data_IF_942268948532
#
_entry.id   IF_942268948532
#
_cell.length_a   1.000
_cell.length_b   1.000
_cell.length_c   1.000
_cell.angle_alpha   90.00
_cell.angle_beta   90.00
_cell.angle_gamma   90.00
#
_symmetry.space_group_name_H-M   'P 1'
#
loop_
_entity.id
_entity.type
_entity.pdbx_description
1 polymer ?
#
# COMPACT_ATOMS: atom_id res chain seq x y z
N UNK A 1 16.99 -22.73 -25.74
CA UNK A 1 16.64 -21.67 -24.17
C UNK A 1 16.13 -20.19 -24.84
N UNK A 2 14.66 -20.48 -24.82
CA UNK A 2 13.83 -19.47 -25.77
C UNK A 2 12.78 -18.76 -24.64
N UNK A 3 12.75 -17.45 -25.11
CA UNK A 3 11.11 -17.13 -25.31
C UNK A 3 10.75 -16.36 -23.46
N UNK A 4 10.75 -17.45 -22.65
CA UNK A 4 10.28 -17.49 -21.25
C UNK A 4 11.04 -16.89 -20.50
N UNK A 5 12.72 -16.77 -20.48
CA UNK A 5 13.65 -15.43 -19.72
C UNK A 5 13.15 -14.26 -20.24
N UNK A 6 13.34 -13.53 -21.43
CA UNK A 6 13.21 -12.57 -21.83
C UNK A 6 11.75 -11.43 -21.47
N UNK A 7 10.75 -12.50 -21.14
CA UNK A 7 9.41 -12.27 -20.81
C UNK A 7 9.62 -11.72 -19.06
N UNK A 8 10.99 -12.50 -18.59
CA UNK A 8 11.02 -11.85 -16.90
C UNK A 8 11.99 -11.20 -16.48
N UNK A 9 13.12 -10.50 -17.86
CA UNK A 9 13.88 -9.32 -18.02
C UNK A 9 12.91 -8.27 -17.47
N UNK A 10 11.96 -8.20 -18.60
CA UNK A 10 11.72 -6.91 -18.99
C UNK A 10 10.37 -6.27 -17.85
N UNK A 11 9.80 -7.90 -16.47
CA UNK A 11 9.27 -7.60 -15.59
C UNK A 11 9.61 -6.20 -14.67
N UNK A 12 11.16 -6.52 -14.42
CA UNK A 12 11.82 -6.30 -13.02
C UNK A 12 12.09 -4.49 -13.38
N UNK A 13 12.26 -4.35 -15.15
CA UNK A 13 12.63 -2.95 -15.43
C UNK A 13 11.22 -1.57 -15.37
N UNK A 14 10.38 -2.92 -15.68
CA UNK A 14 8.79 -2.47 -15.86
C UNK A 14 8.46 -2.27 -13.83
N UNK A 15 8.81 -3.00 -12.79
CA UNK A 15 8.01 -2.48 -11.37
C UNK A 15 9.03 -1.46 -11.57
N UNK A 16 10.38 -1.20 -11.67
CA UNK A 16 11.23 0.24 -11.14
C UNK A 16 10.84 1.06 -12.00
N UNK A 17 10.36 0.65 -12.84
CA UNK A 17 10.10 2.38 -13.77
C UNK A 17 8.52 2.81 -13.37
N UNK A 18 7.86 1.87 -12.87
CA UNK A 18 6.39 2.26 -12.52
C UNK A 18 6.43 2.39 -11.33
N UNK A 19 6.84 2.35 -10.27
CA UNK A 19 7.07 2.44 -8.69
C UNK A 19 7.95 4.34 -9.00
N UNK A 20 8.61 4.46 -9.69
CA UNK A 20 9.52 5.82 -9.93
C UNK A 20 8.32 6.44 -10.49
N UNK A 21 7.30 6.06 -11.32
CA UNK A 21 6.09 6.80 -12.00
C UNK A 21 5.14 7.32 -10.83
N UNK A 22 4.69 6.31 -9.79
CA UNK A 22 4.37 6.49 -8.71
C UNK A 22 4.56 7.41 -7.78
N UNK A 23 5.97 7.11 -7.29
CA UNK A 23 6.50 8.46 -6.72
C UNK A 23 6.81 9.74 -7.29
N UNK A 24 6.68 9.81 -8.41
CA UNK A 24 6.34 10.87 -9.24
C UNK A 24 5.15 11.51 -9.38
N UNK A 25 4.72 10.74 -9.77
CA UNK A 25 2.88 11.02 -9.46
C UNK A 25 2.78 11.68 -8.36
N UNK A 26 2.91 11.34 -7.24
CA UNK A 26 2.34 11.54 -5.35
C UNK A 26 3.26 12.95 -5.45
N UNK A 27 4.82 13.28 -5.90
CA UNK A 27 5.07 14.54 -5.92
C UNK A 27 4.62 15.41 -6.78
N UNK A 28 4.09 14.91 -7.88
CA UNK A 28 4.03 16.41 -9.05
C UNK A 28 2.03 16.27 -8.54
N UNK A 29 1.26 15.90 -7.56
CA UNK A 29 0.31 16.22 -7.61
C UNK A 29 0.15 17.11 -5.93
N UNK A 30 0.92 16.82 -5.01
CA UNK A 30 1.37 17.45 -3.69
C UNK A 30 2.42 18.55 -3.71
N UNK A 31 2.81 18.50 -5.25
CA UNK A 31 3.55 20.47 -5.10
C UNK A 31 3.07 21.05 -5.62
N UNK A 32 2.10 20.49 -6.29
CA UNK A 32 0.95 21.51 -7.23
C UNK A 32 -0.79 21.62 -6.51
N UNK A 33 -1.12 20.98 -5.55
CA UNK A 33 -2.56 20.79 -5.64
C UNK A 33 -2.63 20.53 -3.62
N UNK A 34 -3.64 21.71 -2.49
CA UNK A 34 -3.46 21.58 -1.58
C UNK A 34 -3.52 20.63 -1.06
N UNK A 35 -2.96 20.40 0.35
CA UNK A 35 -3.11 19.51 1.09
C UNK A 35 -3.93 18.44 1.44
N UNK A 36 -5.62 18.87 1.74
CA UNK A 36 -6.84 18.40 1.61
C UNK A 36 -6.65 17.57 0.23
N UNK A 37 -6.78 18.22 -0.64
CA UNK A 37 -7.08 17.81 -2.65
C UNK A 37 -6.20 15.99 -2.15
N UNK A 38 -4.75 16.23 -1.76
CA UNK A 38 -4.07 15.06 -2.00
C UNK A 38 -4.60 14.31 -0.62
N UNK A 39 -4.99 14.30 0.36
CA UNK A 39 -5.17 13.82 1.41
C UNK A 39 -7.09 12.89 0.45
N UNK A 40 -7.58 13.84 -0.13
CA UNK A 40 -9.24 13.33 -0.03
C UNK A 40 -8.64 12.39 -1.87
N UNK A 41 -7.63 12.45 -2.29
CA UNK A 41 -7.15 11.56 -3.38
C UNK A 41 -6.35 10.55 -3.09
N UNK A 42 -5.71 10.18 -1.66
CA UNK A 42 -5.59 9.28 -1.02
C UNK A 42 -6.54 8.59 -0.83
N UNK A 43 -7.18 9.20 -0.07
CA UNK A 43 -8.62 8.14 0.41
C UNK A 43 -9.59 7.25 -0.83
N UNK A 44 -9.70 8.20 -1.50
CA UNK A 44 -10.44 7.95 -2.80
C UNK A 44 -9.80 6.51 -3.42
N UNK A 45 -8.17 6.66 -3.60
CA UNK A 45 -7.25 5.80 -4.33
C UNK A 45 -7.79 4.36 -3.67
N UNK A 46 -7.28 4.40 -2.24
CA UNK A 46 -7.87 3.76 -1.72
C UNK A 46 -8.88 2.82 -0.87
N UNK A 47 -9.86 3.99 -0.61
CA UNK A 47 -10.87 3.22 -1.22
C UNK A 47 -11.35 2.27 -2.06
N UNK A 48 -11.01 2.92 -3.51
CA UNK A 48 -11.05 1.99 -4.48
C UNK A 48 -10.79 0.62 -4.44
N UNK A 49 -9.58 0.64 -4.38
CA UNK A 49 -8.49 -0.51 -4.29
C UNK A 49 -9.43 -1.37 -3.22
N UNK A 50 -9.68 -0.68 -2.46
CA UNK A 50 -10.19 -1.59 -1.03
C UNK A 50 -11.44 -2.42 -1.84
N UNK A 51 -12.19 -1.77 -2.46
CA UNK A 51 -13.40 -2.21 -2.43
C UNK A 51 -13.18 -3.22 -3.92
N UNK A 52 -11.85 -3.44 -4.38
CA UNK A 52 -11.85 -3.89 -5.79
C UNK A 52 -10.84 -5.29 -5.07
N UNK A 53 -10.03 -5.14 -4.05
CA UNK A 53 -9.14 -6.27 -3.41
C UNK A 53 -9.25 -6.76 -2.37
N UNK A 54 -9.90 -6.56 -1.49
CA UNK A 54 -9.96 -7.03 0.05
C UNK A 54 -10.68 -8.07 0.13
N UNK A 55 -11.81 -7.99 0.03
CA UNK A 55 -12.56 -9.36 0.05
C UNK A 55 -12.31 -10.41 -0.58
N UNK A 56 -11.59 -10.21 -2.08
CA UNK A 56 -11.02 -10.88 -3.38
C UNK A 56 -10.01 -11.50 -2.98
N UNK A 57 -9.37 -11.02 -1.88
CA UNK A 57 -7.72 -11.57 -1.57
C UNK A 57 -7.46 -12.23 -0.22
N UNK A 58 -8.86 -11.98 0.09
CA UNK A 58 -9.12 -12.43 2.18
C UNK A 58 -9.47 -14.22 1.66
N UNK A 59 -10.16 -14.51 0.79
CA UNK A 59 -10.10 -16.05 0.61
C UNK A 59 -9.07 -16.67 -0.02
N UNK A 60 -8.15 -15.84 -0.69
CA UNK A 60 -7.09 -16.49 -1.26
C UNK A 60 -5.49 -16.56 -0.37
N UNK A 61 -5.83 -16.06 0.61
CA UNK A 61 -4.59 -15.79 1.88
C UNK A 61 -5.25 -16.78 3.02
N UNK A 62 -6.10 -17.28 2.81
CA UNK A 62 -6.42 -18.59 4.02
C UNK A 62 -6.67 -17.76 5.36
N UNK A 63 -7.45 -16.58 5.10
CA UNK A 63 -7.47 -15.47 6.19
C UNK A 63 -9.47 -15.74 6.90
N UNK A 64 -9.92 -16.93 6.52
CA UNK A 64 -11.57 -16.43 6.85
C UNK A 64 -11.91 -17.28 7.59
N UNK A 65 -11.10 -18.00 8.69
CA UNK A 65 -11.17 -18.85 9.93
C UNK A 65 -10.84 -18.00 10.99
N UNK A 66 -10.40 -16.88 10.68
CA UNK A 66 -9.39 -16.08 11.64
C UNK A 66 -10.32 -15.24 12.64
N UNK A 67 -10.27 -14.72 14.01
CA UNK A 67 -10.60 -13.69 14.24
C UNK A 67 -10.79 -12.51 13.75
N UNK A 68 -11.19 -11.67 13.53
CA UNK A 68 -11.20 -10.51 12.38
C UNK A 68 -10.50 -9.68 12.53
N UNK A 69 -9.75 -9.35 13.98
CA UNK A 69 -8.44 -8.15 13.75
C UNK A 69 -7.50 -8.90 13.66
N UNK A 70 -7.42 -10.26 14.03
CA UNK A 70 -5.70 -10.90 13.74
C UNK A 70 -6.13 -11.18 12.39
N UNK A 71 -7.37 -11.74 11.27
CA UNK A 71 -7.12 -11.94 10.21
C UNK A 71 -6.82 -10.57 9.24
N UNK A 72 -7.29 -9.50 9.85
CA UNK A 72 -7.07 -7.74 9.44
C UNK A 72 -5.71 -7.79 9.14
N UNK A 73 -4.96 -7.66 10.26
CA UNK A 73 -3.25 -7.57 10.69
C UNK A 73 -2.42 -8.36 9.59
N UNK A 74 -3.06 -10.12 9.53
CA UNK A 74 -2.28 -10.88 8.84
C UNK A 74 -2.29 -10.35 7.17
N UNK A 75 -3.81 -9.87 7.29
CA UNK A 75 -3.99 -9.35 5.50
C UNK A 75 -3.36 -8.27 5.14
N UNK A 76 -2.77 -7.67 6.30
CA UNK A 76 -1.84 -6.43 5.25
C UNK A 76 -0.43 -6.81 5.46
N UNK A 77 -0.07 -8.19 6.07
CA UNK A 77 1.55 -8.44 6.42
C UNK A 77 1.43 -9.25 4.84
N UNK A 78 0.39 -9.90 4.48
CA UNK A 78 0.56 -11.40 3.00
C UNK A 78 0.40 -9.77 1.91
N UNK A 79 -0.79 -9.14 2.30
CA UNK A 79 -1.28 -8.66 0.29
C UNK A 79 0.23 -7.82 0.11
N UNK A 80 0.87 -7.00 1.31
CA UNK A 80 1.38 -6.09 0.82
C UNK A 80 3.35 -6.59 0.51
N UNK A 81 2.91 -7.87 1.34
CA UNK A 81 4.60 -8.72 0.84
C UNK A 81 4.45 -9.24 -0.91
N UNK A 82 3.56 -9.52 -1.70
CA UNK A 82 2.89 -9.62 -2.54
C UNK A 82 3.78 -8.47 -3.75
N UNK A 83 3.51 -7.19 -2.94
CA UNK A 83 3.88 -6.16 -3.34
C UNK A 83 5.66 -5.60 -3.20
N UNK A 84 6.16 -6.74 -2.70
CA UNK A 84 7.37 -6.27 -1.97
C UNK A 84 7.20 -5.39 -1.20
N UNK A 85 6.14 -5.09 -0.29
CA UNK A 85 6.02 -4.30 1.08
C UNK A 85 6.07 -5.02 1.89
N UNK A 86 7.15 -4.42 3.09
CA UNK A 86 7.74 -5.44 4.43
C UNK A 86 6.44 -4.88 5.48
N UNK A 87 5.91 -5.28 6.06
CA UNK A 87 4.65 -4.85 7.25
C UNK A 87 4.95 -6.16 8.81
N UNK A 88 5.22 -5.82 9.24
CA UNK A 88 5.21 -6.60 10.62
C UNK A 88 4.10 -6.63 11.42
N UNK A 89 3.95 -7.84 11.90
CA UNK A 89 2.20 -8.16 12.66
C UNK A 89 2.62 -8.93 14.15
N UNK A 90 2.07 -8.28 15.00
CA UNK A 90 2.39 -8.54 16.41
C UNK A 90 0.99 -8.72 16.91
N UNK A 91 0.80 -10.25 17.31
CA UNK A 91 -0.26 -10.44 17.94
C UNK A 91 -0.59 -10.58 19.38
N UNK A 92 -1.85 -9.67 19.36
CA UNK A 92 -1.93 -9.19 21.02
C UNK A 92 -2.91 -10.26 21.59
N UNK A 93 -4.38 -10.39 21.12
CA UNK A 93 -4.93 -11.31 21.04
C UNK A 93 -6.11 -11.38 20.24
N UNK A 94 -7.12 -12.28 20.56
CA UNK A 94 -8.14 -12.65 19.17
C UNK A 94 -8.80 -11.21 18.59
N UNK A 95 -9.03 -10.75 19.91
CA UNK A 95 -9.48 -9.20 19.64
C UNK A 95 -8.64 -8.24 19.70
N UNK A 96 -7.22 -8.41 19.13
CA UNK A 96 -6.36 -7.36 19.34
C UNK A 96 -5.33 -7.48 18.49
N UNK A 97 -4.96 -6.98 16.88
CA UNK A 97 -3.51 -7.44 16.21
C UNK A 97 -3.18 -6.25 16.18
N UNK A 98 -2.17 -5.93 15.67
CA UNK A 98 -0.73 -5.30 15.76
C UNK A 98 -0.61 -5.09 13.85
N UNK A 99 -0.24 -4.51 13.09
CA UNK A 99 0.57 -4.41 12.03
C UNK A 99 1.58 -2.72 12.09
N UNK A 100 3.09 -3.29 11.88
CA UNK A 100 3.56 -1.80 11.57
C UNK A 100 4.85 -1.95 10.21
N UNK A 101 4.56 -0.74 9.56
CA UNK A 101 5.35 -0.82 8.38
C UNK A 101 6.53 -0.08 8.98
N UNK A 102 7.89 -0.45 8.86
CA UNK A 102 9.27 -0.58 8.86
C UNK A 102 9.49 0.82 7.99
N UNK A 103 10.79 1.49 8.24
CA UNK A 103 11.72 1.78 7.09
C UNK A 103 12.28 0.79 6.16
N UNK A 104 12.83 0.50 5.20
CA UNK A 104 12.41 1.92 3.99
C UNK A 104 10.92 1.93 3.58
N UNK A 105 9.89 2.70 3.31
CA UNK A 105 8.83 3.03 3.61
C UNK A 105 8.46 2.73 1.61
N UNK A 106 8.18 1.97 1.19
CA UNK A 106 7.78 1.66 -0.40
C UNK A 106 6.87 2.75 -1.00
N UNK A 107 5.51 2.84 -0.33
CA UNK A 107 4.75 4.36 -0.46
C UNK A 107 5.34 5.72 -0.54
N UNK A 108 6.64 6.16 -0.39
CA UNK A 108 7.06 7.26 -0.19
C UNK A 108 8.53 7.13 -0.50
N UNK A 109 8.74 5.99 -1.12
CA UNK A 109 10.66 5.62 -1.02
C UNK A 109 11.41 6.60 -1.51
N UNK A 110 12.92 6.54 -0.58
CA UNK A 110 14.15 7.65 -0.77
C UNK A 110 13.25 8.99 -0.02
N UNK A 111 13.77 9.80 -0.73
CA UNK A 111 13.30 11.33 -0.61
C UNK A 111 11.89 11.93 -0.54
N UNK A 112 11.02 10.88 -1.35
CA UNK A 112 9.83 11.35 -1.36
C UNK A 112 8.86 11.69 -0.60
N UNK A 113 9.14 10.77 0.30
CA UNK A 113 8.94 10.83 1.99
C UNK A 113 8.75 12.70 2.34
N UNK A 114 9.49 13.43 2.45
CA UNK A 114 9.73 14.76 2.79
C UNK A 114 8.60 15.47 2.18
N UNK A 115 8.15 14.98 0.60
CA UNK A 115 7.46 15.60 -0.36
C UNK A 115 5.68 15.36 0.51
N UNK A 116 5.56 14.86 1.32
CA UNK A 116 4.15 14.88 1.64
C UNK A 116 3.55 14.88 2.58
N UNK A 117 1.95 15.75 2.73
CA UNK A 117 1.55 15.62 3.49
C UNK A 117 1.13 15.00 4.65
N UNK A 118 0.64 15.31 6.08
CA UNK A 118 -0.04 14.14 6.77
C UNK A 118 -1.37 13.50 6.47
N UNK A 119 -2.21 14.48 5.74
CA UNK A 119 -3.55 14.22 4.64
C UNK A 119 -3.15 12.96 4.07
N UNK A 120 -2.43 12.32 3.24
CA UNK A 120 -1.92 11.43 2.94
C UNK A 120 -1.85 10.25 3.84
N UNK A 121 -1.37 10.18 4.78
CA UNK A 121 -1.90 8.88 5.47
C UNK A 121 -3.13 8.72 6.18
N UNK A 122 -3.69 9.87 6.78
CA UNK A 122 -5.18 10.06 7.29
C UNK A 122 -5.81 9.57 5.99
N UNK A 123 -5.40 9.92 4.96
CA UNK A 123 -6.31 9.63 3.60
C UNK A 123 -6.46 8.14 3.18
N UNK A 124 -5.63 7.29 3.69
CA UNK A 124 -5.33 5.59 3.32
C UNK A 124 -5.82 4.78 4.31
N UNK A 125 -5.47 5.76 5.76
CA UNK A 125 -6.27 5.07 6.97
C UNK A 125 -7.82 5.03 6.61
N UNK A 126 -8.06 5.92 6.34
CA UNK A 126 -9.91 6.42 6.63
C UNK A 126 -10.43 5.80 5.16
N UNK A 127 -9.39 5.35 3.80
CA UNK A 127 -10.00 4.38 2.95
C UNK A 127 -10.48 3.09 2.68
N UNK A 128 -8.89 3.16 3.84
CA UNK A 128 -8.99 1.57 3.85
C UNK A 128 -9.32 0.48 5.33
N UNK A 129 -8.06 1.30 6.26
CA UNK A 129 -8.42 -0.08 7.60
C UNK A 129 -9.57 0.41 7.87
N UNK A 130 -10.17 1.49 8.01
CA UNK A 130 -11.61 2.30 8.82
C UNK A 130 -12.34 1.51 7.94
N UNK A 131 -12.32 0.85 6.66
CA UNK A 131 -13.57 0.04 6.18
C UNK A 131 -13.61 -1.77 6.40
N UNK A 132 -12.38 -2.32 7.07
CA UNK A 132 -12.13 -3.18 7.21
C UNK A 132 -13.42 -4.31 7.89
N UNK A 133 -13.58 -3.91 8.67
CA UNK A 133 -14.86 -3.83 9.66
C UNK A 133 -16.01 -4.33 8.97
N UNK A 134 -16.43 -2.99 8.31
CA UNK A 134 -17.67 -3.02 7.59
C UNK A 134 -17.91 -4.00 6.36
N UNK A 135 -16.26 -4.27 5.48
CA UNK A 135 -16.41 -5.54 4.78
C UNK A 135 -16.83 -6.52 4.90
N UNK A 136 -16.22 -7.10 6.21
CA UNK A 136 -16.44 -8.13 7.11
C UNK A 136 -17.48 -8.15 7.50
N UNK A 137 -18.14 -7.73 7.57
CA UNK A 137 -19.80 -7.43 8.22
C UNK A 137 -19.61 -7.64 9.57
N UNK A 138 -18.70 -7.22 10.38
CA UNK A 138 -18.41 -6.92 11.82
C UNK A 138 -18.35 -5.32 12.50
N UNK A 139 -19.12 -4.46 12.46
CA UNK A 139 -19.19 -3.18 12.84
C UNK A 139 -18.93 -2.76 14.10
N UNK A 140 -17.78 -3.76 14.76
CA UNK A 140 -17.45 -3.86 15.99
C UNK A 140 -15.70 -3.40 15.42
N UNK A 141 -15.12 -3.82 14.88
CA UNK A 141 -14.12 -3.89 14.46
C UNK A 141 -13.62 -2.45 13.88
N UNK A 142 -12.29 -1.29 14.41
CA UNK A 142 -12.00 -0.62 14.14
C UNK A 142 -10.04 -0.55 13.81
N UNK A 143 -9.56 0.36 13.48
CA UNK A 143 -8.19 0.46 13.43
C UNK A 143 -7.92 1.77 14.69
N UNK A 144 -7.11 1.85 15.20
CA UNK A 144 -5.85 2.63 16.10
C UNK A 144 -4.85 2.69 15.68
N UNK A 145 -4.43 4.02 15.00
CA UNK A 145 -3.10 4.59 14.69
C UNK A 145 -2.07 4.86 15.84
N UNK A 146 -1.31 4.56 16.25
CA UNK A 146 0.07 5.02 17.42
C UNK A 146 0.92 5.97 16.68
N UNK A 147 1.54 5.52 15.43
CA UNK A 147 2.24 6.49 15.13
C UNK A 147 2.29 6.62 13.62
N UNK A 148 2.77 7.51 13.19
CA UNK A 148 2.67 8.22 11.49
C UNK A 148 4.15 8.33 11.12
N UNK A 149 4.01 8.32 9.53
CA UNK A 149 5.73 8.63 9.50
C UNK A 149 5.90 9.97 9.18
N UNK A 150 4.79 11.03 8.71
CA UNK A 150 5.16 12.33 8.18
C UNK A 150 5.32 12.91 9.35
N UNK A 151 4.51 12.67 10.35
CA UNK A 151 5.34 13.43 11.99
C UNK A 151 6.06 13.16 12.41
N UNK A 152 6.93 12.36 12.05
CA UNK A 152 8.48 12.04 12.25
C UNK A 152 8.50 10.87 13.97
N UNK A 153 7.66 9.77 13.42
CA UNK A 153 7.50 8.63 14.75
C UNK A 153 8.20 8.25 14.15
N UNK A 154 8.05 6.77 14.75
CA UNK A 154 8.87 5.68 14.25
C UNK A 154 8.56 4.68 13.79
N UNK A 155 7.61 5.44 12.52
CA UNK A 155 6.69 4.62 11.51
C UNK A 155 5.55 4.44 11.13
N UNK A 156 4.97 4.10 10.25
CA UNK A 156 3.49 3.82 10.51
C UNK A 156 3.11 2.63 11.35
N UNK A 157 2.20 2.70 12.56
CA UNK A 157 2.04 1.60 13.45
C UNK A 157 0.64 1.79 13.74
N UNK A 158 0.19 0.47 13.89
CA UNK A 158 -1.42 0.80 14.37
C UNK A 158 -1.88 -0.86 14.74
N UNK A 159 -3.01 -0.71 15.27
CA UNK A 159 -3.86 -2.25 15.42
C UNK A 159 -5.14 -2.18 15.26
N UNK A 160 -5.73 -3.58 14.92
CA UNK A 160 -6.82 -3.64 14.48
C UNK A 160 -7.48 -3.90 16.54
N UNK A 161 -8.88 -3.59 16.91
CA UNK A 161 -9.21 -3.96 17.76
C UNK A 161 -10.73 -3.95 17.22
N UNK A 162 -11.04 -5.41 17.83
CA UNK A 162 -12.74 -5.29 17.79
C UNK A 162 -13.39 -4.59 19.46
N UNK A 163 -14.18 -4.00 19.27
CA UNK A 163 -14.96 -3.42 20.66
C UNK A 163 -16.22 -4.26 21.06
N UNK A 164 -16.50 -4.00 22.19
CA UNK A 164 -18.07 -4.48 22.66
C UNK A 164 -19.32 -3.91 22.30
N UNK A 165 -19.08 -2.55 21.82
CA UNK A 165 -20.30 -2.36 20.95
C UNK A 165 -20.16 -1.97 19.34
N UNK A 166 -21.04 -1.85 18.34
CA UNK A 166 -20.86 -1.15 17.22
C UNK A 166 -20.33 0.21 17.03
N UNK A 167 -19.45 0.71 16.07
CA UNK A 167 -18.74 1.60 15.74
C UNK A 167 -19.66 2.23 15.09
N UNK A 168 -19.67 3.68 15.11
CA UNK A 168 -20.47 4.41 14.32
C UNK A 168 -18.86 4.89 13.10
N UNK A 169 -19.28 5.13 11.90
CA UNK A 169 -18.11 5.94 11.16
C UNK A 169 -17.37 6.55 11.38
N UNK A 170 -17.15 7.68 12.42
CA UNK A 170 -16.24 8.18 13.27
C UNK A 170 -15.26 7.43 13.66
N UNK A 171 -15.90 6.44 14.74
CA UNK A 171 -14.70 5.84 15.13
C UNK A 171 -14.54 4.48 14.98
N UNK A 172 -14.52 3.97 13.97
CA UNK A 172 -13.93 2.97 12.58
C UNK A 172 -12.22 3.70 12.87
N UNK A 173 -11.91 4.71 12.84
CA UNK A 173 -10.24 5.41 12.67
C UNK A 173 -9.76 6.40 14.13
N UNK A 174 -9.64 5.35 14.54
CA UNK A 174 -8.77 6.76 16.45
C UNK A 174 -7.48 6.56 16.38
N UNK A 175 -7.15 7.70 16.81
CA UNK A 175 -5.07 7.85 17.19
C UNK A 175 -4.85 8.14 18.29
N UNK A 176 -3.97 7.17 18.88
CA UNK A 176 -3.88 6.91 20.25
C UNK A 176 -1.93 6.77 20.08
N UNK A 177 -1.41 8.43 20.35
CA UNK A 177 -0.11 8.41 20.16
C UNK A 177 0.42 7.97 21.60
N UNK A 178 1.82 7.63 21.23
CA UNK A 178 2.55 7.02 22.53
C UNK A 178 2.08 5.58 22.87
N UNK A 179 1.27 4.80 22.24
CA UNK A 179 1.32 3.25 22.43
C UNK A 179 2.46 2.45 21.68
N UNK A 180 2.75 1.35 22.75
CA UNK A 180 3.87 0.61 21.23
C UNK A 180 3.25 -1.03 21.12
N UNK A 181 3.81 -1.24 20.07
CA UNK A 181 3.10 -2.45 19.65
C UNK A 181 4.17 -4.02 20.40
N UNK A 182 3.38 -4.71 20.85
CA UNK A 182 4.26 -6.32 21.20
C UNK A 182 5.63 -6.43 20.61
N UNK A 183 6.21 -7.19 21.55
CA UNK A 183 7.74 -7.52 20.51
C UNK A 183 7.61 -8.31 19.46
N UNK A 184 8.40 -8.00 18.75
CA UNK A 184 8.56 -8.25 17.27
C UNK A 184 9.12 -10.16 18.02
N UNK A 185 8.25 -10.95 16.56
CA UNK A 185 8.88 -12.30 17.12
C UNK A 185 8.46 -13.00 15.21
N UNK A 186 9.68 -13.71 14.87
CA UNK A 186 10.12 -13.64 13.26
C UNK A 186 9.30 -14.92 13.16
N UNK A 187 9.10 -15.94 13.69
CA UNK A 187 8.31 -17.55 13.93
C UNK A 187 6.94 -16.97 14.03
N UNK A 188 6.28 -15.82 14.22
CA UNK A 188 4.76 -15.59 14.16
C UNK A 188 4.58 -14.66 12.99
N UNK A 189 5.33 -14.67 12.17
CA UNK A 189 5.13 -13.61 11.26
C UNK A 189 4.44 -14.37 9.57
N UNK A 190 3.50 -14.07 9.14
CA UNK A 190 2.42 -14.86 8.05
C UNK A 190 3.13 -14.48 6.85
N UNK A 191 3.25 -15.96 6.62
CA UNK A 191 3.46 -16.55 5.45
C UNK A 191 3.23 -16.59 3.85
N UNK A 192 3.15 -16.31 3.23
CA UNK A 192 2.32 -16.37 1.66
C UNK A 192 2.23 -17.85 1.52
N UNK A 193 1.06 -18.72 0.95
CA UNK A 193 1.08 -20.28 0.49
C UNK A 193 1.69 -20.38 -0.25
N UNK A 194 2.86 -20.98 -0.11
CA UNK A 194 4.42 -21.11 -1.10
C UNK A 194 3.60 -22.11 -2.68
N UNK A 195 2.78 -22.86 -2.51
CA UNK A 195 2.45 -23.56 -3.55
C UNK A 195 1.37 -22.78 -4.40
N UNK A 196 0.80 -21.50 -3.76
CA UNK A 196 -0.02 -20.43 -4.71
C UNK A 196 0.89 -19.33 -5.42
N UNK A 197 2.17 -18.92 -4.69
CA UNK A 197 3.01 -17.90 -5.08
C UNK A 197 4.53 -18.30 -5.37
N UNK A 198 4.20 -18.98 -6.52
CA UNK A 198 5.81 -19.22 -7.17
C UNK A 198 6.38 -17.90 -7.18
N UNK A 199 7.75 -17.96 -7.45
CA UNK A 199 8.82 -16.81 -7.77
C UNK A 199 8.15 -16.22 -8.74
N UNK A 200 8.04 -16.35 -9.91
CA UNK A 200 7.38 -15.82 -11.31
C UNK A 200 5.92 -14.98 -11.07
N UNK A 201 4.71 -15.45 -10.22
CA UNK A 201 3.93 -15.16 -9.89
C UNK A 201 4.51 -14.01 -9.03
N UNK A 202 5.18 -13.76 -8.09
CA UNK A 202 5.57 -12.99 -7.09
C UNK A 202 5.78 -11.38 -7.87
N UNK A 203 7.33 -11.65 -8.71
CA UNK A 203 7.66 -10.90 -9.75
C UNK A 203 6.62 -10.19 -10.78
N UNK A 204 5.57 -10.78 -11.24
CA UNK A 204 4.25 -10.44 -12.28
C UNK A 204 3.94 -9.43 -10.87
N UNK A 205 3.43 -9.85 -10.01
CA UNK A 205 2.64 -9.52 -8.68
C UNK A 205 3.15 -8.14 -8.21
N UNK A 206 4.36 -8.15 -7.76
CA UNK A 206 5.15 -7.09 -7.71
C UNK A 206 5.15 -5.79 -8.76
N UNK A 207 5.56 -5.96 -9.83
CA UNK A 207 5.05 -5.18 -11.22
C UNK A 207 3.70 -4.88 -11.19
N UNK A 208 2.24 -5.37 -11.14
CA UNK A 208 1.23 -5.16 -11.53
C UNK A 208 0.80 -4.44 -9.91
N UNK A 209 1.96 -4.37 -8.65
CA UNK A 209 1.56 -3.99 -7.29
C UNK A 209 1.69 -2.23 -8.05
N UNK A 210 2.53 -1.74 -8.10
CA UNK A 210 2.92 -0.50 -8.67
C UNK A 210 2.12 0.15 -10.05
N UNK A 211 1.64 -0.45 -10.72
CA UNK A 211 1.04 -0.23 -11.99
C UNK A 211 -0.59 -0.02 -11.18
N UNK A 212 -1.07 -0.93 -10.34
CA UNK A 212 -2.53 -0.75 -10.26
C UNK A 212 -2.55 0.66 -9.11
N UNK A 213 -1.20 1.20 -8.50
CA UNK A 213 -1.13 1.97 -7.97
C UNK A 213 -1.54 3.34 -8.78
N UNK A 214 -0.85 3.30 -9.84
CA UNK A 214 -0.64 4.53 -10.70
C UNK A 214 -2.70 4.55 -11.76
N UNK A 215 -2.62 3.55 -12.20
CA UNK A 215 -3.88 3.19 -12.71
C UNK A 215 -5.27 3.83 -12.12
N UNK A 216 -5.45 2.98 -10.51
CA UNK A 216 -6.46 3.53 -9.96
C UNK A 216 -6.34 4.99 -9.52
N UNK A 217 -4.77 5.78 -9.33
CA UNK A 217 -4.65 7.02 -8.89
C UNK A 217 -4.64 7.70 -9.78
N UNK A 218 -4.66 7.79 -11.10
CA UNK A 218 -4.95 8.32 -12.45
C UNK A 218 -6.23 8.53 -12.17
N UNK A 219 -7.18 7.46 -12.19
CA UNK A 219 -8.89 7.64 -12.25
C UNK A 219 -9.34 8.19 -11.18
N UNK A 220 -9.11 8.17 -9.82
CA UNK A 220 -9.68 9.12 -8.36
C UNK A 220 -8.93 10.31 -9.10
N UNK A 221 -8.07 10.84 -9.34
CA UNK A 221 -7.34 12.05 -9.47
C UNK A 221 -8.60 12.65 -10.42
N UNK A 222 -8.53 11.74 -11.66
CA UNK A 222 -9.50 12.51 -12.38
C UNK A 222 -10.96 12.80 -11.89
N UNK A 223 -11.58 12.11 -11.21
CA UNK A 223 -12.74 12.18 -10.62
C UNK A 223 -12.24 13.74 -9.34
N UNK A 224 -11.55 14.22 -9.19
CA UNK A 224 -11.00 15.06 -8.09
C UNK A 224 -11.13 16.06 -8.94
N UNK A 225 -10.18 16.12 -9.66
CA UNK A 225 -9.26 17.40 -10.57
C UNK A 225 -10.20 18.07 -11.81
N UNK A 226 -10.75 16.61 -12.58
CA UNK A 226 -11.25 16.64 -13.56
C UNK A 226 -10.23 16.53 -14.43
N UNK A 227 -10.40 16.58 -16.16
CA UNK A 227 -9.88 15.93 -17.05
C UNK A 227 -8.18 16.38 -17.26
N UNK A 228 -8.05 17.61 -17.44
CA UNK A 228 -7.42 18.60 -17.90
C UNK A 228 -6.42 18.62 -17.14
N UNK A 229 -6.36 18.68 -15.93
CA UNK A 229 -5.61 19.09 -15.13
C UNK A 229 -4.70 17.63 -14.45
N UNK A 230 -5.55 16.45 -14.55
CA UNK A 230 -5.39 15.33 -14.61
C UNK A 230 -3.93 15.22 -15.67
N UNK A 231 -4.26 15.13 -16.47
CA UNK A 231 -3.69 15.07 -18.12
C UNK A 231 -2.20 15.68 -17.81
N UNK A 232 -2.55 16.71 -17.56
CA UNK A 232 -1.62 17.86 -17.08
C UNK A 232 -0.66 17.60 -16.21
N UNK A 233 -1.28 16.84 -15.13
CA UNK A 233 0.21 16.65 -13.99
C UNK A 233 0.46 15.24 -14.14
N UNK A 234 -0.11 14.20 -14.45
CA UNK A 234 -0.01 12.62 -14.65
C UNK A 234 1.01 13.24 -16.04
N UNK A 235 1.11 13.38 -17.01
CA UNK A 235 1.66 13.55 -18.13
C UNK A 235 2.49 14.00 -17.92
N UNK A 236 2.95 15.33 -17.47
CA UNK A 236 4.60 16.11 -16.67
C UNK A 236 5.08 15.05 -15.67
N UNK A 237 4.65 14.14 -15.05
CA UNK A 237 5.26 13.43 -14.06
C UNK A 237 5.79 12.49 -15.00
N UNK A 238 4.95 11.86 -15.61
CA UNK A 238 5.29 10.45 -17.02
C UNK A 238 6.18 10.97 -17.88
N UNK A 239 6.43 12.06 -17.75
CA UNK A 239 7.43 12.71 -18.92
C UNK A 239 8.93 12.82 -18.36
N UNK A 240 8.70 13.27 -17.28
CA UNK A 240 10.16 13.40 -16.19
C UNK A 240 10.62 12.48 -15.90
N UNK A 241 9.76 11.10 -15.03
CA UNK A 241 10.25 10.35 -14.90
C UNK A 241 10.62 9.32 -15.96
N UNK A 242 10.12 9.22 -16.86
CA UNK A 242 10.77 8.37 -18.41
C UNK A 242 12.18 9.11 -18.67
N UNK A 243 12.14 10.31 -18.63
CA UNK A 243 13.43 11.09 -19.06
C UNK A 243 14.75 10.84 -18.01
N UNK A 244 14.24 11.28 -16.66
CA UNK A 244 15.28 10.75 -15.56
C UNK A 244 15.46 8.80 -15.75
N UNK A 245 14.99 8.16 -15.57
CA UNK A 245 15.03 7.11 -15.75
C UNK A 245 15.45 6.11 -17.07
N UNK A 246 15.68 7.05 -17.87
CA UNK A 246 16.09 6.25 -19.11
C UNK A 246 17.18 5.27 -19.16
N UNK A 247 18.24 5.80 -18.68
CA UNK A 247 19.72 5.27 -18.49
C UNK A 247 19.60 4.06 -17.45
N UNK A 248 19.49 4.30 -16.27
CA UNK A 248 18.62 2.90 -15.29
C UNK A 248 17.70 1.95 -16.21
N UNK A 249 16.97 2.26 -17.15
CA UNK A 249 15.96 1.62 -16.95
C UNK A 249 16.67 0.44 -18.35
N UNK A 250 17.47 0.77 -19.35
CA UNK A 250 18.40 0.35 -20.15
C UNK A 250 19.25 -0.44 -19.62
N UNK A 251 19.65 0.29 -18.38
CA UNK A 251 21.10 -0.88 -17.58
C UNK A 251 20.53 -2.01 -17.00
N UNK A 252 18.83 -2.04 -17.13
CA UNK A 252 18.17 -3.56 -16.32
C UNK A 252 17.92 -4.18 -17.40
N UNK A 253 17.37 -3.61 -18.60
CA UNK A 253 16.67 -4.25 -19.72
C UNK A 253 18.27 -5.12 -20.61
N UNK A 254 19.90 -4.35 -20.30
CA UNK A 254 20.79 -4.95 -20.82
C UNK A 254 21.50 -5.68 -19.84
N UNK A 255 21.67 -5.73 -18.52
CA UNK A 255 22.38 -6.26 -17.68
C UNK A 255 21.51 -7.92 -17.86
N UNK A 256 20.64 -7.75 -18.26
CA UNK A 256 20.03 -8.81 -18.13
C UNK A 256 19.73 -9.81 -19.36
N UNK A 257 20.05 -9.06 -20.36
CA UNK A 257 20.45 -9.93 -22.02
C UNK A 257 21.51 -10.53 -22.09
N UNK A 258 22.60 -10.30 -20.96
CA UNK A 258 24.22 -11.03 -21.22
C UNK A 258 24.61 -11.84 -20.36
N UNK A 259 23.16 -12.47 -19.72
CA UNK A 259 23.27 -14.05 -18.77
C UNK A 259 22.07 -14.95 -19.81
#
# INVERSE_FOLDING_TARGET
>A
MGSTDQSAMNIQAQAELHHALWLGLQLMVTTNRSPDEVGDWMFRLFRRQHLDKFLSSFGKLGLMDLPDAVACAKYHVMSNSIGGVSVEYMYEGDQKAWVRFRYPRWMYHGPTICGMPDGVSRGFLNGWYAYNGVSLRNPRLGFVCVSEDMTCEFGLCGYFKEYDHDLSDEERLQFASGELPPSYKAEEQPVLPKDQWPEERLKKANRNYAMDYIRNGLIELKALLGDELTTELGGKAARLIGLQYLAQTRDIIALQTAI
#
